data_IF_782646406201
#
_entry.id   IF_782646406201
#
_cell.length_a   1.000
_cell.length_b   1.000
_cell.length_c   1.000
_cell.angle_alpha   90.00
_cell.angle_beta   90.00
_cell.angle_gamma   90.00
#
_symmetry.space_group_name_H-M   'P 1'
#
loop_
_entity.id
_entity.type
_entity.pdbx_description
1 polymer ?
#
# COMPACT_ATOMS: atom_id res chain seq x y z
N UNK A 1 -58.02 61.31 -18.28
CA UNK A 1 -58.06 60.92 -16.54
C UNK A 1 -59.47 60.43 -16.72
N UNK A 2 -59.76 58.85 -16.69
CA UNK A 2 -59.05 58.01 -15.33
C UNK A 2 -59.16 56.48 -16.35
N UNK A 3 -58.32 55.75 -15.37
CA UNK A 3 -57.97 53.97 -15.74
C UNK A 3 -59.14 53.55 -15.05
N UNK A 4 -59.32 52.31 -15.83
CA UNK A 4 -59.23 50.47 -15.04
C UNK A 4 -59.93 49.71 -15.67
N UNK A 5 -59.27 48.42 -15.94
CA UNK A 5 -59.63 47.45 -16.08
C UNK A 5 -57.98 46.44 -15.85
N UNK A 6 -58.51 45.55 -15.24
CA UNK A 6 -57.28 45.29 -14.44
C UNK A 6 -58.33 43.50 -14.71
N UNK A 7 -57.25 42.04 -14.73
CA UNK A 7 -56.30 41.40 -15.14
C UNK A 7 -56.68 40.56 -16.07
N UNK A 8 -55.59 39.70 -16.77
CA UNK A 8 -55.35 38.41 -17.21
C UNK A 8 -53.41 37.78 -17.66
N UNK A 9 -52.86 37.75 -16.08
CA UNK A 9 -53.03 36.12 -15.96
C UNK A 9 -52.22 35.06 -17.55
N UNK A 10 -51.54 34.71 -17.37
CA UNK A 10 -50.38 33.80 -17.38
C UNK A 10 -49.93 33.72 -19.08
N UNK A 11 -48.91 32.76 -19.23
CA UNK A 11 -48.17 31.99 -20.04
C UNK A 11 -47.56 32.39 -20.50
N UNK A 12 -45.85 31.66 -20.34
CA UNK A 12 -44.67 31.94 -21.50
C UNK A 12 -43.53 31.88 -20.36
N UNK A 13 -43.16 31.59 -19.34
CA UNK A 13 -41.99 31.84 -18.72
C UNK A 13 -41.74 30.04 -18.63
N UNK A 14 -41.40 29.39 -19.65
CA UNK A 14 -41.20 28.09 -19.94
C UNK A 14 -39.48 27.62 -20.61
N UNK A 15 -38.57 27.16 -20.26
CA UNK A 15 -37.76 26.44 -20.46
C UNK A 15 -36.26 27.18 -21.13
N UNK A 16 -35.97 27.64 -19.87
CA UNK A 16 -34.44 27.82 -19.33
C UNK A 16 -34.42 26.53 -18.37
N UNK A 17 -34.41 25.16 -18.71
CA UNK A 17 -34.39 23.88 -17.62
C UNK A 17 -32.70 24.21 -17.48
N UNK A 18 -32.21 24.53 -16.15
CA UNK A 18 -31.04 24.17 -15.73
C UNK A 18 -30.95 22.76 -16.38
N UNK A 19 -29.98 22.10 -16.66
CA UNK A 19 -29.32 21.31 -16.95
C UNK A 19 -27.76 21.43 -16.14
N UNK A 20 -28.44 21.56 -14.76
CA UNK A 20 -27.48 20.70 -13.85
C UNK A 20 -27.84 19.34 -14.00
N UNK A 21 -27.26 18.97 -15.08
CA UNK A 21 -26.64 17.41 -15.03
C UNK A 21 -25.73 17.37 -14.28
N UNK A 22 -26.30 17.22 -12.55
CA UNK A 22 -24.93 16.21 -11.75
C UNK A 22 -25.44 15.28 -12.18
N UNK A 23 -23.87 15.25 -13.04
CA UNK A 23 -23.51 13.68 -13.41
C UNK A 23 -23.21 12.96 -11.18
N UNK A 24 -24.63 12.20 -11.54
CA UNK A 24 -24.56 11.75 -10.16
C UNK A 24 -23.01 10.65 -9.94
N UNK A 25 -22.31 11.41 -9.19
CA UNK A 25 -21.03 10.98 -9.04
C UNK A 25 -21.47 9.57 -8.75
N UNK A 26 -20.35 8.88 -9.26
CA UNK A 26 -20.98 7.09 -9.05
C UNK A 26 -20.76 6.87 -7.48
N UNK A 27 -22.24 6.40 -6.85
CA UNK A 27 -22.00 6.40 -5.34
C UNK A 27 -21.01 4.56 -5.74
N UNK A 28 -19.80 4.90 -5.56
CA UNK A 28 -19.11 3.69 -4.95
C UNK A 28 -19.22 3.23 -3.67
N UNK A 29 -18.68 1.90 -3.54
CA UNK A 29 -18.51 1.92 -1.67
C UNK A 29 -17.45 2.56 -1.14
N UNK A 30 -17.40 2.53 0.46
CA UNK A 30 -16.11 3.23 1.06
C UNK A 30 -15.50 1.74 0.75
N UNK A 31 -14.97 1.11 0.89
CA UNK A 31 -14.35 -0.12 0.39
C UNK A 31 -13.64 -0.36 -0.95
N UNK A 32 -12.71 -0.22 -0.86
CA UNK A 32 -11.83 -0.27 -1.94
C UNK A 32 -11.75 -1.34 -3.09
N UNK A 33 -12.23 -0.91 -4.33
CA UNK A 33 -11.98 -1.90 -5.07
C UNK A 33 -10.69 -1.67 -6.44
N UNK A 34 -10.37 -2.63 -6.81
CA UNK A 34 -9.50 -3.25 -7.83
C UNK A 34 -9.62 -3.60 -9.36
N UNK A 35 -8.98 -3.59 -10.30
CA UNK A 35 -9.49 -4.21 -11.35
C UNK A 35 -7.69 -4.86 -11.74
N UNK A 36 -6.75 -5.53 -12.83
CA UNK A 36 -5.90 -5.67 -12.79
C UNK A 36 -6.01 -5.35 -14.92
N UNK A 37 -4.96 -4.06 -14.83
CA UNK A 37 -4.87 -3.96 -16.94
C UNK A 37 -3.90 -4.51 -17.10
N UNK A 38 -2.34 -4.40 -16.24
CA UNK A 38 -1.29 -5.24 -17.04
C UNK A 38 -0.38 -5.25 -16.16
N UNK A 39 0.92 -6.22 -16.44
CA UNK A 39 2.00 -6.15 -16.00
C UNK A 39 3.14 -6.50 -16.82
N UNK A 40 4.16 -5.75 -17.02
CA UNK A 40 4.86 -5.78 -17.77
C UNK A 40 6.31 -5.84 -17.69
N UNK A 41 7.27 -7.07 -17.24
CA UNK A 41 8.66 -6.99 -17.08
C UNK A 41 9.46 -6.41 -18.12
N UNK A 42 10.70 -5.44 -17.61
CA UNK A 42 10.99 -4.60 -18.52
C UNK A 42 12.73 -4.97 -17.80
N UNK A 43 13.55 -5.84 -19.07
CA UNK A 43 14.84 -6.33 -18.61
C UNK A 43 15.68 -4.69 -19.10
N UNK A 44 16.76 -4.63 -18.08
CA UNK A 44 17.60 -3.49 -18.34
C UNK A 44 19.03 -4.17 -18.85
N UNK A 45 20.00 -3.49 -19.76
CA UNK A 45 20.50 -4.49 -20.53
C UNK A 45 22.30 -4.48 -19.57
N UNK A 46 22.24 -3.65 -18.18
CA UNK A 46 23.50 -3.46 -17.44
C UNK A 46 23.04 -4.47 -16.34
N UNK A 47 24.20 -5.75 -15.79
CA UNK A 47 24.61 -6.34 -15.15
C UNK A 47 24.16 -6.36 -13.79
N UNK A 48 24.30 -4.86 -13.51
CA UNK A 48 24.45 -4.12 -12.54
C UNK A 48 22.80 -2.70 -12.26
N UNK A 49 21.83 -3.22 -13.27
CA UNK A 49 21.36 -2.15 -13.14
C UNK A 49 20.11 -2.88 -13.15
N UNK A 50 18.88 -2.80 -12.41
CA UNK A 50 17.70 -3.41 -11.34
C UNK A 50 16.76 -3.54 -12.99
N UNK A 51 16.64 -4.69 -13.27
CA UNK A 51 15.06 -4.89 -14.14
C UNK A 51 13.89 -4.36 -13.32
N UNK A 52 12.80 -4.12 -14.29
CA UNK A 52 11.60 -3.43 -14.09
C UNK A 52 10.54 -4.49 -13.63
N UNK A 53 9.28 -4.46 -13.30
CA UNK A 53 8.33 -4.93 -13.38
C UNK A 53 7.20 -3.47 -12.98
N UNK A 54 6.31 -3.07 -14.23
CA UNK A 54 5.64 -2.56 -14.12
C UNK A 54 4.19 -3.10 -13.92
N UNK A 55 3.26 -3.19 -12.90
CA UNK A 55 1.82 -3.29 -12.52
C UNK A 55 1.10 -2.34 -12.65
N UNK A 56 -0.08 -2.22 -13.84
CA UNK A 56 -0.73 -1.47 -13.37
C UNK A 56 -2.18 -2.07 -13.22
N UNK A 57 -2.55 -1.60 -12.49
CA UNK A 57 -4.21 -1.84 -11.50
C UNK A 57 -5.62 -0.38 -12.31
N UNK A 58 -6.14 -0.46 -11.90
CA UNK A 58 -7.15 0.46 -11.92
C UNK A 58 -7.82 0.38 -10.82
N UNK A 59 -8.29 0.85 -9.99
CA UNK A 59 -8.85 1.83 -8.40
C UNK A 59 -10.49 2.37 -8.66
N UNK A 60 -11.12 1.84 -7.26
CA UNK A 60 -11.97 2.60 -7.19
C UNK A 60 -12.50 2.61 -5.55
N UNK A 61 -12.58 4.15 -5.09
CA UNK A 61 -12.96 4.00 -3.32
C UNK A 61 -13.92 5.19 -3.44
N UNK A 62 -14.81 4.53 -2.35
CA UNK A 62 -15.95 5.63 -2.79
C UNK A 62 -16.06 7.13 -1.56
N UNK A 63 -15.40 7.38 -0.44
CA UNK A 63 -15.24 8.02 0.42
C UNK A 63 -13.92 8.99 0.04
N UNK A 64 -13.31 8.35 -0.87
CA UNK A 64 -11.77 9.09 -1.23
C UNK A 64 -10.56 9.18 -0.37
N UNK A 65 -10.81 8.53 0.84
CA UNK A 65 -9.67 7.93 1.76
C UNK A 65 -8.51 7.13 1.23
N UNK A 66 -8.37 6.75 -0.15
CA UNK A 66 -7.12 6.09 -0.21
C UNK A 66 -6.02 6.96 -0.70
N UNK A 67 -4.80 5.68 -0.44
CA UNK A 67 -3.44 6.77 0.38
C UNK A 67 -3.27 7.09 1.51
N UNK A 68 -1.83 6.65 2.14
CA UNK A 68 -0.80 6.85 2.99
C UNK A 68 0.23 7.93 2.92
N UNK A 69 0.02 9.09 2.87
CA UNK A 69 1.05 9.96 3.29
C UNK A 69 2.50 9.98 4.09
N UNK A 70 3.20 10.22 4.37
CA UNK A 70 4.40 10.46 5.29
C UNK A 70 4.73 11.25 5.67
N UNK A 71 3.06 11.51 6.85
CA UNK A 71 3.19 12.67 8.22
C UNK A 71 3.04 11.88 8.94
N UNK A 72 3.39 12.36 10.36
CA UNK A 72 3.20 12.03 11.70
C UNK A 72 2.23 11.18 12.01
N UNK A 73 0.99 11.84 11.40
CA UNK A 73 -0.36 10.82 12.04
C UNK A 73 -0.63 9.79 11.30
N UNK A 74 0.00 9.35 9.80
CA UNK A 74 0.16 8.41 9.55
C UNK A 74 1.28 7.85 9.39
N UNK A 75 2.16 8.06 10.45
CA UNK A 75 3.60 6.73 10.69
C UNK A 75 3.05 6.31 11.86
N UNK A 76 2.56 7.18 13.10
CA UNK A 76 1.97 6.94 13.93
C UNK A 76 1.09 5.68 14.28
N UNK A 77 0.59 5.27 15.12
CA UNK A 77 -0.50 4.18 15.58
C UNK A 77 -1.36 4.87 14.63
N UNK A 78 -2.49 3.75 13.97
CA UNK A 78 -2.15 2.45 13.64
C UNK A 78 -1.17 2.31 12.26
N UNK A 79 -0.50 3.30 11.77
CA UNK A 79 -0.18 3.01 11.18
C UNK A 79 1.77 3.09 11.06
N UNK A 80 2.21 2.79 12.06
CA UNK A 80 3.63 2.70 12.77
C UNK A 80 4.41 1.87 12.04
N UNK A 81 5.78 1.80 11.67
CA UNK A 81 6.23 1.24 11.24
C UNK A 81 6.53 -0.29 11.94
N UNK A 82 6.88 -0.42 13.06
CA UNK A 82 6.96 -1.97 13.51
C UNK A 82 7.06 -1.43 15.19
N UNK A 83 6.57 -2.81 15.82
CA UNK A 83 6.23 -2.51 17.09
C UNK A 83 7.61 -3.34 18.54
N UNK A 84 7.73 -2.64 18.74
CA UNK A 84 9.15 -3.55 19.51
C UNK A 84 8.49 -4.07 21.04
N UNK A 85 8.73 -4.28 21.63
CA UNK A 85 8.37 -5.06 23.18
C UNK A 85 9.51 -4.74 24.38
N UNK A 86 8.55 -4.54 25.33
CA UNK A 86 9.31 -4.24 26.45
C UNK A 86 9.48 -5.48 27.51
N UNK A 87 11.09 -5.44 28.08
CA UNK A 87 11.02 -6.50 28.88
C UNK A 87 10.12 -6.81 29.94
N UNK A 88 9.90 -5.67 30.71
CA UNK A 88 8.77 -5.53 31.95
C UNK A 88 7.73 -6.56 32.12
N UNK A 89 7.17 -6.59 30.41
CA UNK A 89 5.75 -7.04 30.48
C UNK A 89 5.03 -7.88 29.56
N UNK A 90 6.17 -7.67 27.61
CA UNK A 90 6.31 -7.75 27.11
C UNK A 90 5.06 -6.91 26.31
N UNK A 91 4.87 -5.75 26.60
CA UNK A 91 3.66 -5.09 25.82
C UNK A 91 4.42 -4.12 24.81
N UNK A 92 3.43 -4.26 23.39
CA UNK A 92 4.15 -3.28 22.07
C UNK A 92 4.29 -1.86 22.64
N UNK A 93 5.39 -1.35 22.10
CA UNK A 93 6.09 0.32 21.89
C UNK A 93 6.41 0.50 20.69
N UNK A 94 5.79 1.48 20.26
CA UNK A 94 5.64 1.53 18.71
C UNK A 94 7.08 2.24 18.21
N UNK A 95 7.10 2.10 17.20
CA UNK A 95 8.73 2.54 16.57
C UNK A 95 8.96 4.10 16.90
N UNK A 96 7.99 4.98 16.83
CA UNK A 96 8.36 6.16 16.77
C UNK A 96 8.83 6.88 18.26
N UNK A 97 7.79 6.15 19.27
CA UNK A 97 8.06 6.27 20.56
C UNK A 97 9.82 5.76 20.66
N UNK A 98 10.31 4.71 20.36
CA UNK A 98 11.23 4.29 20.63
C UNK A 98 12.43 4.87 19.93
N UNK A 99 12.25 5.05 18.64
CA UNK A 99 13.39 5.49 17.97
C UNK A 99 13.48 7.06 18.14
N UNK A 100 12.46 7.72 18.52
CA UNK A 100 13.03 9.39 19.49
C UNK A 100 13.76 9.35 20.56
N UNK A 101 14.10 8.52 21.19
CA UNK A 101 15.00 8.25 22.16
C UNK A 101 13.71 8.40 23.25
N UNK A 102 12.50 8.27 23.55
CA UNK A 102 11.70 8.47 24.85
C UNK A 102 11.73 7.00 25.71
N UNK A 103 12.20 5.75 24.86
CA UNK A 103 12.73 4.81 25.77
C UNK A 103 13.77 4.01 25.48
N UNK A 104 14.80 4.08 26.69
CA UNK A 104 15.93 3.53 26.48
C UNK A 104 16.04 1.91 26.09
N UNK A 105 16.82 1.65 25.00
CA UNK A 105 17.14 0.47 24.19
C UNK A 105 17.39 -0.77 25.11
N UNK A 106 17.49 -0.74 26.44
CA UNK A 106 18.07 -1.92 27.40
C UNK A 106 17.07 -2.13 28.06
N UNK A 107 15.76 -1.66 27.91
CA UNK A 107 14.45 -2.22 28.56
C UNK A 107 13.58 -2.85 27.52
N UNK A 108 14.17 -2.93 26.18
CA UNK A 108 13.49 -4.12 25.07
C UNK A 108 14.11 -5.06 25.13
N UNK A 109 13.16 -5.96 24.25
CA UNK A 109 13.65 -7.60 24.54
C UNK A 109 14.70 -7.38 23.46
N UNK A 110 15.81 -7.43 23.82
CA UNK A 110 16.95 -8.12 22.82
C UNK A 110 17.23 -9.56 22.38
N UNK A 111 18.08 -10.04 21.40
CA UNK A 111 18.22 -11.25 20.81
C UNK A 111 18.79 -12.23 22.14
N UNK A 112 19.94 -11.45 22.78
CA UNK A 112 20.49 -12.02 24.34
C UNK A 112 19.62 -12.42 25.24
N UNK A 113 17.96 -11.86 25.39
CA UNK A 113 17.08 -12.26 26.40
C UNK A 113 16.80 -13.72 26.20
N UNK A 114 16.77 -14.16 25.11
CA UNK A 114 16.36 -15.50 23.97
C UNK A 114 16.50 -17.14 25.04
N UNK A 115 17.55 -16.38 25.80
CA UNK A 115 18.60 -17.77 26.36
C UNK A 115 17.75 -17.86 27.72
N UNK A 116 16.84 -17.03 28.07
CA UNK A 116 16.34 -17.61 29.68
C UNK A 116 14.46 -16.86 29.56
N UNK A 117 13.95 -17.63 30.27
CA UNK A 117 12.23 -17.68 30.00
C UNK A 117 11.78 -16.20 30.94
N UNK A 118 11.07 -15.41 30.29
CA UNK A 118 10.11 -15.77 29.54
C UNK A 118 10.35 -15.92 28.18
N UNK A 119 11.63 -15.31 28.02
CA UNK A 119 11.98 -15.06 26.04
C UNK A 119 12.45 -16.24 25.08
N UNK A 120 12.71 -17.46 25.93
CA UNK A 120 12.74 -18.70 25.46
C UNK A 120 12.02 -19.17 24.60
N UNK A 121 10.90 -18.67 24.05
CA UNK A 121 9.94 -18.88 22.91
C UNK A 121 9.99 -17.92 21.83
N UNK A 122 11.13 -16.67 22.09
CA UNK A 122 10.77 -16.24 21.10
C UNK A 122 11.78 -16.75 19.64
N UNK A 123 11.60 -16.08 18.35
CA UNK A 123 12.19 -17.18 17.20
C UNK A 123 13.91 -16.99 17.60
N UNK A 124 14.54 -18.20 17.86
CA UNK A 124 15.73 -18.53 18.44
C UNK A 124 16.89 -18.47 16.83
N UNK A 125 16.40 -18.18 15.70
CA UNK A 125 17.13 -17.82 14.47
C UNK A 125 18.13 -17.21 14.55
N UNK A 126 18.71 -16.87 13.81
CA UNK A 126 20.12 -16.18 13.43
C UNK A 126 19.60 -14.43 13.65
N UNK A 127 20.48 -13.53 14.70
CA UNK A 127 20.12 -12.70 14.98
C UNK A 127 19.88 -11.59 13.74
N UNK A 128 20.37 -11.71 12.70
CA UNK A 128 20.22 -11.28 11.35
C UNK A 128 19.35 -11.39 10.56
N UNK A 129 18.01 -12.27 11.31
CA UNK A 129 17.03 -12.71 10.31
C UNK A 129 15.89 -11.19 11.04
N UNK A 130 15.85 -10.48 9.78
CA UNK A 130 15.08 -9.42 9.96
C UNK A 130 13.54 -9.14 10.03
N UNK A 131 13.10 -10.68 9.83
CA UNK A 131 11.59 -10.86 10.30
C UNK A 131 11.25 -10.84 11.85
N UNK A 132 12.37 -10.98 12.57
CA UNK A 132 12.34 -11.32 14.18
C UNK A 132 13.11 -9.97 14.74
N UNK A 133 14.36 -9.84 14.24
CA UNK A 133 15.26 -8.77 14.91
C UNK A 133 15.78 -7.25 14.25
N UNK A 134 15.85 -6.14 14.67
CA UNK A 134 16.09 -5.05 14.01
C UNK A 134 17.20 -4.65 14.94
N UNK A 135 18.16 -4.27 13.67
CA UNK A 135 19.83 -3.61 14.28
C UNK A 135 19.74 -2.19 14.64
N UNK A 136 19.80 -1.76 16.07
CA UNK A 136 20.08 -0.46 16.12
C UNK A 136 20.93 -0.59 17.27
N UNK A 137 21.95 1.06 16.79
CA UNK A 137 22.94 0.94 17.81
C UNK A 137 23.56 -0.40 18.54
N UNK A 138 24.39 -0.99 17.29
CA UNK A 138 24.43 -2.30 18.33
C UNK A 138 23.67 -3.41 18.89
N UNK A 139 22.58 -3.09 19.09
CA UNK A 139 21.78 -4.26 19.30
C UNK A 139 20.72 -4.72 18.55
N UNK A 140 20.28 -5.93 18.75
CA UNK A 140 19.15 -6.55 17.79
C UNK A 140 17.81 -7.06 18.78
N UNK A 141 16.95 -5.98 19.15
CA UNK A 141 15.79 -5.55 19.14
C UNK A 141 14.60 -6.90 18.30
N UNK A 142 14.04 -7.44 19.61
CA UNK A 142 12.58 -8.11 18.74
C UNK A 142 11.70 -6.96 18.36
N UNK A 143 11.37 -7.68 16.96
CA UNK A 143 10.43 -6.62 16.43
C UNK A 143 9.27 -7.20 16.01
N UNK A 144 8.02 -6.95 15.81
CA UNK A 144 6.71 -7.01 15.05
C UNK A 144 6.53 -6.19 13.78
N UNK A 145 7.04 -6.30 12.46
CA UNK A 145 6.15 -5.00 11.88
C UNK A 145 4.69 -5.03 11.38
N UNK A 146 4.31 -3.86 11.58
CA UNK A 146 3.00 -3.72 11.54
C UNK A 146 2.26 -3.90 10.02
N UNK A 147 1.16 -4.47 10.09
CA UNK A 147 0.45 -4.74 8.62
C UNK A 147 -0.08 -3.81 8.24
N UNK A 148 -0.49 -2.19 9.18
CA UNK A 148 -1.20 -1.77 8.48
C UNK A 148 -0.13 -0.10 8.30
N UNK A 149 1.18 -0.38 7.77
CA UNK A 149 2.05 0.55 7.87
C UNK A 149 2.07 0.58 5.99
N UNK A 150 1.72 -0.07 5.36
CA UNK A 150 1.35 -0.36 3.75
C UNK A 150 -0.30 -0.16 3.35
N UNK A 151 -0.26 0.35 2.63
CA UNK A 151 -1.68 0.21 1.57
C UNK A 151 -1.12 -0.48 0.49
N UNK A 152 -0.25 -0.58 -0.21
CA UNK A 152 0.13 -1.92 -1.02
C UNK A 152 0.25 -2.98 -0.78
N UNK A 153 -0.27 -4.10 -0.99
CA UNK A 153 0.30 -5.37 -0.31
C UNK A 153 0.67 -6.16 -1.91
N UNK A 154 1.72 -6.94 -1.97
CA UNK A 154 2.72 -7.15 -3.16
C UNK A 154 2.65 -8.47 -2.42
N UNK A 155 2.44 -9.53 -3.15
CA UNK A 155 2.98 -11.12 -3.43
C UNK A 155 3.63 -11.54 -4.63
N UNK A 156 4.61 -12.43 -4.42
CA UNK A 156 5.17 -13.22 -5.51
C UNK A 156 5.15 -14.45 -5.42
N UNK A 157 4.50 -15.03 -6.71
CA UNK A 157 3.99 -16.44 -7.22
C UNK A 157 4.59 -16.65 -7.88
N UNK A 158 5.15 -18.17 -7.74
CA UNK A 158 6.13 -18.41 -9.03
C UNK A 158 6.30 -20.25 -8.78
N UNK A 159 6.15 -20.73 -9.98
CA UNK A 159 6.23 -22.38 -10.35
C UNK A 159 6.79 -22.47 -11.14
N UNK A 160 7.07 -24.18 -11.23
CA UNK A 160 7.75 -24.88 -12.35
C UNK A 160 6.88 -25.16 -13.31
N UNK A 161 5.84 -25.47 -13.29
CA UNK A 161 5.11 -26.36 -13.98
C UNK A 161 3.69 -25.37 -14.25
N UNK A 162 3.82 -24.28 -13.62
CA UNK A 162 2.31 -23.17 -14.01
C UNK A 162 1.16 -24.25 -13.58
N UNK A 163 1.13 -24.63 -12.54
CA UNK A 163 -0.02 -25.39 -11.84
C UNK A 163 -0.39 -25.09 -10.33
N UNK A 164 0.83 -25.53 -9.70
CA UNK A 164 1.21 -24.98 -8.53
C UNK A 164 1.74 -24.08 -7.86
N UNK A 165 1.46 -22.83 -7.34
CA UNK A 165 2.52 -21.83 -7.21
C UNK A 165 2.68 -21.41 -6.15
N UNK A 166 3.81 -21.15 -5.06
CA UNK A 166 4.13 -20.99 -4.14
C UNK A 166 4.53 -19.61 -4.04
N UNK A 167 4.34 -18.90 -2.67
CA UNK A 167 4.79 -17.74 -2.12
C UNK A 167 6.35 -17.38 -2.07
N UNK A 168 6.63 -16.02 -2.53
CA UNK A 168 8.22 -16.03 -2.18
C UNK A 168 8.24 -14.92 -1.12
N UNK A 169 8.19 -15.33 0.19
CA UNK A 169 8.62 -14.35 1.35
C UNK A 169 10.42 -14.09 0.74
N UNK A 170 10.42 -12.57 -0.17
CA UNK A 170 11.28 -11.64 0.18
C UNK A 170 12.25 -11.65 1.25
N UNK A 171 11.58 -11.48 2.64
CA UNK A 171 12.03 -10.91 4.01
C UNK A 171 13.30 -12.35 4.02
N UNK A 172 12.58 -13.38 4.09
CA UNK A 172 13.32 -14.45 4.21
C UNK A 172 15.04 -14.19 3.45
N UNK A 173 14.78 -13.80 1.97
CA UNK A 173 16.41 -13.84 1.24
C UNK A 173 17.13 -12.53 1.62
N UNK A 174 16.43 -11.27 1.56
CA UNK A 174 16.95 -10.02 1.11
C UNK A 174 16.37 -9.01 1.97
N UNK A 175 15.86 -9.39 3.76
CA UNK A 175 15.09 -8.30 4.48
C UNK A 175 14.71 -7.41 3.74
N UNK A 176 13.73 -7.31 2.38
CA UNK A 176 13.04 -6.42 1.51
C UNK A 176 11.50 -7.35 0.96
N UNK A 177 11.11 -6.13 1.01
CA UNK A 177 9.57 -6.66 0.25
C UNK A 177 9.03 -5.72 -0.60
N UNK A 178 8.11 -5.93 -1.62
CA UNK A 178 7.52 -4.68 -2.58
C UNK A 178 6.33 -4.41 -1.91
N UNK A 179 5.47 -4.44 -0.78
CA UNK A 179 4.72 -3.51 0.10
C UNK A 179 5.48 -2.25 -0.15
N UNK A 180 4.15 -1.14 -0.27
CA UNK A 180 4.59 -0.03 -0.61
C UNK A 180 3.59 0.97 -0.22
N UNK A 181 3.89 2.45 0.06
CA UNK A 181 2.55 3.30 0.64
C UNK A 181 2.38 4.53 -0.49
N UNK A 182 1.85 4.16 -1.67
CA UNK A 182 1.31 5.57 -2.19
C UNK A 182 0.63 6.82 -1.59
N UNK A 183 0.54 7.41 -2.37
CA UNK A 183 0.45 9.01 -1.34
C UNK A 183 -1.00 9.05 -1.57
N UNK A 184 -1.43 10.21 -0.55
CA UNK A 184 -2.79 10.42 0.02
C UNK A 184 -3.46 11.38 -1.65
N UNK A 185 -4.65 10.09 -2.49
CA UNK A 185 -5.10 10.76 -2.84
C UNK A 185 -6.49 12.02 -2.98
N UNK A 186 -6.92 12.10 -1.79
CA UNK A 186 -7.95 12.73 -1.17
C UNK A 186 -8.32 14.50 -1.81
N UNK A 187 -6.92 14.84 -2.04
CA UNK A 187 -7.14 16.58 -2.01
C UNK A 187 -6.60 16.82 -4.22
N UNK A 188 -6.49 15.26 -4.92
CA UNK A 188 -6.08 15.10 -6.01
C UNK A 188 -7.29 15.83 -6.99
N UNK A 189 -6.60 16.51 -7.99
CA UNK A 189 -7.36 16.84 -9.14
C UNK A 189 -8.02 16.14 -10.24
N UNK A 190 -9.29 16.53 -10.51
CA UNK A 190 -9.54 15.72 -11.35
C UNK A 190 -8.84 15.37 -13.00
N UNK A 191 -8.55 15.05 -13.70
CA UNK A 191 -7.23 14.48 -14.98
C UNK A 191 -6.25 14.61 -14.67
N UNK A 192 -6.01 15.17 -13.61
CA UNK A 192 -4.17 14.69 -12.93
C UNK A 192 -3.72 13.20 -12.92
N UNK A 193 -2.00 13.82 -13.19
CA UNK A 193 -1.14 13.08 -13.29
C UNK A 193 -0.11 12.75 -11.80
N UNK A 194 -0.22 12.11 -11.04
CA UNK A 194 1.16 12.19 -9.68
C UNK A 194 2.04 10.93 -9.85
N UNK A 195 3.16 12.01 -10.01
CA UNK A 195 4.70 11.00 -10.38
C UNK A 195 4.93 11.05 -8.49
N UNK A 196 5.12 9.96 -7.54
CA UNK A 196 5.34 9.53 -6.21
C UNK A 196 6.15 8.29 -5.83
N UNK A 197 7.86 8.53 -5.81
CA UNK A 197 8.42 7.35 -6.02
C UNK A 197 7.97 6.32 -6.86
N UNK A 198 8.10 5.19 -6.61
CA UNK A 198 7.61 3.63 -7.50
C UNK A 198 6.79 4.32 -8.17
N UNK A 199 5.73 5.09 -7.76
CA UNK A 199 4.34 5.32 -8.72
C UNK A 199 3.93 6.36 -9.70
N UNK A 200 3.13 6.26 -10.34
CA UNK A 200 2.30 6.49 -11.86
C UNK A 200 0.92 6.44 -11.28
N UNK A 201 0.49 7.56 -10.93
CA UNK A 201 -0.98 7.60 -10.39
C UNK A 201 -1.85 8.27 -11.67
N UNK A 202 -2.73 8.23 -12.88
CA UNK A 202 -3.45 8.90 -13.88
C UNK A 202 -5.09 8.49 -12.88
N UNK A 203 -5.26 9.84 -12.17
CA UNK A 203 -6.58 10.36 -11.65
C UNK A 203 -7.58 10.58 -12.88
N UNK A 204 -8.69 9.70 -13.01
CA UNK A 204 -10.32 10.22 -13.54
C UNK A 204 -10.77 11.62 -12.47
N UNK A 205 -11.04 11.03 -11.36
CA UNK A 205 -11.13 11.92 -10.39
C UNK A 205 -10.58 11.31 -8.83
N UNK A 206 -10.80 11.50 -7.97
CA UNK A 206 -10.24 11.52 -6.65
C UNK A 206 -11.29 10.30 -5.89
N UNK A 207 -12.10 9.42 -7.19
CA UNK A 207 -12.62 8.34 -6.46
C UNK A 207 -12.00 7.16 -7.17
N UNK A 208 -11.43 7.60 -8.73
CA UNK A 208 -11.22 6.26 -9.57
C UNK A 208 -10.05 6.88 -10.33
N UNK A 209 -8.94 5.64 -10.32
CA UNK A 209 -7.77 6.21 -11.39
C UNK A 209 -7.30 5.04 -11.93
N UNK A 210 -6.36 4.90 -12.25
CA UNK A 210 -4.89 4.07 -13.07
C UNK A 210 -4.05 4.12 -11.95
N UNK A 211 -3.49 3.21 -10.68
CA UNK A 211 -2.18 3.40 -10.28
C UNK A 211 -1.31 1.97 -11.11
N UNK A 212 0.25 2.42 -11.56
CA UNK A 212 1.04 2.03 -12.12
C UNK A 212 2.29 2.02 -11.02
N UNK A 213 2.53 0.65 -10.55
CA UNK A 213 3.34 0.79 -9.61
C UNK A 213 4.74 -0.26 -10.32
N UNK A 214 5.93 0.34 -10.19
CA UNK A 214 6.99 0.18 -10.91
C UNK A 214 8.15 -0.24 -9.83
N UNK A 215 8.29 -1.54 -9.78
CA UNK A 215 8.87 -2.47 -8.71
C UNK A 215 10.35 -2.72 -9.22
N UNK A 216 11.54 -2.71 -9.10
CA UNK A 216 12.78 -2.54 -9.55
C UNK A 216 13.80 -3.90 -8.46
N UNK A 217 14.37 -4.80 -9.21
CA UNK A 217 15.25 -5.38 -8.86
C UNK A 217 16.57 -6.16 -9.44
N UNK A 218 17.32 -6.33 -9.08
CA UNK A 218 18.34 -7.23 -9.96
C UNK A 218 18.54 -8.70 -9.82
N UNK A 219 17.46 -8.96 -8.57
CA UNK A 219 17.14 -10.51 -8.32
C UNK A 219 15.80 -11.39 -9.08
N UNK A 220 15.10 -10.20 -10.21
CA UNK A 220 13.95 -10.93 -11.02
C UNK A 220 14.06 -12.19 -11.98
N UNK A 221 15.19 -11.70 -12.71
CA UNK A 221 15.99 -12.72 -13.28
C UNK A 221 16.45 -14.14 -12.33
N UNK A 222 17.77 -14.03 -11.65
CA UNK A 222 17.83 -15.06 -10.78
C UNK A 222 17.02 -16.00 -10.23
N UNK A 223 15.75 -15.16 -9.63
CA UNK A 223 14.88 -15.83 -8.92
C UNK A 223 14.04 -16.38 -9.78
N UNK A 224 13.62 -15.92 -10.99
CA UNK A 224 11.54 -16.17 -11.54
C UNK A 224 12.34 -16.84 -12.57
N UNK A 225 13.69 -16.61 -13.56
CA UNK A 225 14.11 -16.89 -14.48
C UNK A 225 13.56 -18.32 -14.86
N UNK A 226 13.28 -18.82 -15.97
CA UNK A 226 12.50 -20.10 -16.68
C UNK A 226 11.62 -20.35 -15.66
N UNK A 227 10.95 -19.85 -14.92
CA UNK A 227 9.72 -20.20 -13.69
C UNK A 227 8.36 -19.35 -14.09
N UNK A 228 7.44 -20.50 -13.99
CA UNK A 228 6.13 -18.73 -14.03
C UNK A 228 5.82 -18.19 -12.77
N UNK A 229 5.96 -17.06 -13.25
CA UNK A 229 5.61 -15.95 -12.16
C UNK A 229 4.28 -15.27 -12.52
N UNK A 230 3.62 -15.13 -11.06
CA UNK A 230 2.24 -14.23 -10.96
C UNK A 230 2.62 -13.69 -9.63
N UNK A 231 1.96 -12.08 -9.96
CA UNK A 231 1.80 -11.47 -9.29
C UNK A 231 0.55 -11.14 -8.29
N UNK A 232 0.50 -10.72 -7.43
CA UNK A 232 -1.13 -10.82 -6.59
C UNK A 232 -0.78 -9.31 -5.42
N UNK A 233 -2.14 -8.60 -5.82
CA UNK A 233 -1.85 -7.27 -5.26
C UNK A 233 -3.27 -7.40 -4.25
N UNK A 234 -3.23 -6.79 -3.54
CA UNK A 234 -4.22 -5.75 -2.72
C UNK A 234 -4.25 -4.37 -1.95
N UNK A 235 -4.70 -3.67 -2.13
CA UNK A 235 -4.72 -2.20 -1.36
C UNK A 235 -5.71 -1.94 -0.09
N UNK A 236 -5.35 -1.20 0.58
CA UNK A 236 -6.04 -0.67 1.68
C UNK A 236 -6.09 0.60 1.86
N UNK A 237 -7.68 1.04 2.15
CA UNK A 237 -7.65 2.68 2.46
C UNK A 237 -7.18 2.98 3.92
N UNK A 238 -7.42 4.33 4.39
CA UNK A 238 -6.89 4.57 5.32
C UNK A 238 -8.10 4.35 6.84
N UNK A 239 -8.89 4.16 6.51
CA UNK A 239 -10.10 3.30 7.39
C UNK A 239 -9.96 1.93 7.42
N UNK A 240 -8.81 1.41 6.92
CA UNK A 240 -8.18 0.06 6.79
C UNK A 240 -9.36 -1.14 6.06
N UNK A 241 -10.24 -0.67 5.60
CA UNK A 241 -10.41 -1.19 4.51
C UNK A 241 -9.85 -2.42 3.65
N UNK A 242 -10.49 -3.33 2.54
CA UNK A 242 -8.99 -3.92 1.91
C UNK A 242 -9.97 -4.22 0.68
N UNK A 243 -9.51 -4.19 -0.13
CA UNK A 243 -9.97 -4.89 -1.67
C UNK A 243 -9.79 -5.54 -1.95
N UNK A 244 -10.34 -6.27 -3.08
CA UNK A 244 -10.02 -7.41 -3.60
C UNK A 244 -9.28 -7.75 -3.53
N UNK A 245 -8.38 -8.99 -4.03
CA UNK A 245 -7.94 -9.38 -4.64
C UNK A 245 -7.26 -9.52 -6.18
N UNK A 246 -6.45 -8.77 -6.67
CA UNK A 246 -5.89 -9.42 -7.88
C UNK A 246 -4.79 -10.23 -8.08
N UNK A 247 -4.63 -11.14 -9.37
CA UNK A 247 -3.40 -11.74 -9.85
C UNK A 247 -3.25 -11.77 -11.02
N UNK A 248 -2.03 -11.37 -11.29
CA UNK A 248 -1.67 -11.03 -13.10
C UNK A 248 -1.49 -12.68 -13.41
N UNK A 249 -1.72 -12.42 -14.43
CA UNK A 249 -1.36 -13.57 -15.56
C UNK A 249 -0.14 -14.25 -16.01
N UNK A 250 0.08 -14.97 -15.94
CA UNK A 250 1.56 -15.50 -15.99
C UNK A 250 2.69 -15.08 -16.50
N UNK A 251 3.61 -14.78 -15.94
CA UNK A 251 4.50 -13.62 -16.13
C UNK A 251 5.88 -14.65 -16.54
N UNK A 252 6.68 -14.67 -17.38
CA UNK A 252 7.70 -15.32 -18.05
C UNK A 252 9.20 -14.38 -18.14
N UNK A 253 10.01 -14.33 -17.45
CA UNK A 253 11.24 -13.31 -17.19
C UNK A 253 12.18 -13.86 -17.85
#
# INVERSE_FOLDING_TARGET
MTKKLVPLVLIGLALSLSKCSDEESPRYPAEPYIEFISAKFIETPGVTEPDKIDLTFYYRDGDSDLGLPYSTEYTSDPFHFTSFFRKSDGSPLHADITLSGEYPFDDLIQFTDRESPPFDTIPSTNQYDCRYWYYHEGKYLYHQRNENYFNLIVKFLYSNDGLNFTELDWRELVCHDFYARFPDLSGARKNSTISSGPFNIQLKNNLEGKITHTMLSTGFKALFGGKKLKISLQIKDRALNRSNVIVTDILEL
#
